data_IF_248340847253
#
_entry.id   IF_248340847253
#
_cell.length_a   1.000
_cell.length_b   1.000
_cell.length_c   1.000
_cell.angle_alpha   90.00
_cell.angle_beta   90.00
_cell.angle_gamma   90.00
#
_symmetry.space_group_name_H-M   'P 1'
#
loop_
_entity.id
_entity.type
_entity.pdbx_description
1 polymer ?
#
# COMPACT_ATOMS: atom_id res chain seq x y z
N UNK A 1 14.03 -19.71 -9.64
CA UNK A 1 15.33 -19.91 -9.36
C UNK A 1 15.72 -19.30 -7.94
N UNK A 2 16.23 -17.68 -8.15
CA UNK A 2 15.80 -17.34 -7.09
C UNK A 2 15.24 -17.46 -5.83
N UNK A 3 14.35 -17.57 -5.65
CA UNK A 3 13.06 -17.78 -4.70
C UNK A 3 13.75 -19.44 -3.78
N UNK A 4 13.38 -19.85 -5.32
CA UNK A 4 13.31 -21.64 -5.13
C UNK A 4 15.04 -22.10 -4.23
N UNK A 5 15.96 -21.62 -4.26
CA UNK A 5 17.09 -21.78 -3.99
C UNK A 5 16.80 -20.71 -2.23
N UNK A 6 16.42 -20.49 -1.81
CA UNK A 6 15.90 -20.24 -0.59
C UNK A 6 15.17 -20.63 0.02
N UNK A 7 13.93 -21.63 -0.49
CA UNK A 7 12.61 -22.22 -0.13
C UNK A 7 11.32 -21.27 0.22
N UNK A 8 11.58 -20.38 -1.18
CA UNK A 8 10.46 -19.65 -0.90
C UNK A 8 9.77 -19.76 -2.09
N UNK A 9 8.52 -19.89 -1.68
CA UNK A 9 7.16 -20.45 -2.80
C UNK A 9 6.99 -18.78 -3.29
N UNK A 10 7.15 -18.48 -4.61
CA UNK A 10 7.20 -17.33 -5.57
C UNK A 10 5.36 -17.45 -5.93
N UNK A 11 4.26 -16.90 -5.69
CA UNK A 11 3.16 -17.36 -5.71
C UNK A 11 2.87 -16.12 -6.97
N UNK A 12 2.42 -16.24 -8.24
CA UNK A 12 2.17 -15.25 -9.11
C UNK A 12 0.75 -14.00 -8.65
N UNK A 13 0.73 -12.97 -8.85
CA UNK A 13 -0.73 -12.41 -9.15
C UNK A 13 -0.29 -11.48 -10.59
N UNK A 14 -1.85 -11.41 -10.84
CA UNK A 14 -2.15 -10.78 -11.94
C UNK A 14 -3.68 -10.53 -11.59
N UNK A 15 -3.78 -9.06 -11.79
CA UNK A 15 -5.19 -8.32 -11.65
C UNK A 15 -6.13 -9.16 -13.02
N UNK A 16 -7.23 -9.31 -12.60
CA UNK A 16 -8.62 -9.58 -13.57
C UNK A 16 -9.93 -9.39 -13.36
N UNK A 17 -9.86 -7.82 -13.10
CA UNK A 17 -11.43 -7.26 -12.90
C UNK A 17 -10.90 -5.42 -13.04
N UNK A 18 -10.32 -5.47 -11.79
CA UNK A 18 -10.11 -3.89 -11.36
C UNK A 18 -8.58 -3.94 -11.91
N UNK A 19 -7.98 -2.30 -11.62
CA UNK A 19 -6.38 -2.39 -11.80
C UNK A 19 -6.25 -2.50 -13.45
N UNK A 20 -6.87 -2.25 -14.22
CA UNK A 20 -6.52 -2.29 -15.56
C UNK A 20 -6.37 -0.96 -16.41
N UNK A 21 -6.50 0.23 -15.72
CA UNK A 21 -6.03 1.19 -16.34
C UNK A 21 -4.77 1.31 -17.31
N UNK A 22 -3.93 0.74 -16.67
CA UNK A 22 -2.75 1.08 -17.36
C UNK A 22 -3.05 -0.01 -19.21
N UNK A 23 -3.97 -0.95 -19.32
CA UNK A 23 -4.40 -1.13 -20.34
C UNK A 23 -5.55 -0.41 -21.21
N UNK A 24 -6.12 -0.28 -20.46
CA UNK A 24 -7.71 -0.09 -20.79
C UNK A 24 -7.60 1.52 -21.48
N UNK A 25 -6.43 2.04 -21.40
CA UNK A 25 -6.36 3.72 -21.93
C UNK A 25 -5.82 3.53 -23.47
N UNK A 26 -4.86 2.39 -23.60
CA UNK A 26 -4.77 1.86 -24.59
C UNK A 26 -5.90 1.70 -26.00
N UNK A 27 -5.98 2.22 -26.97
CA UNK A 27 -6.98 1.95 -27.67
C UNK A 27 -7.68 0.21 -28.30
N UNK A 28 -6.45 -0.41 -28.32
CA UNK A 28 -6.99 -1.71 -28.49
C UNK A 28 -7.82 -2.43 -27.38
N UNK A 29 -7.90 -1.92 -26.36
CA UNK A 29 -8.12 -2.57 -25.51
C UNK A 29 -9.39 -1.76 -24.76
N UNK A 30 -9.55 -1.03 -24.74
CA UNK A 30 -10.69 0.42 -24.85
C UNK A 30 -11.59 -0.22 -24.83
N UNK A 31 -12.07 -1.27 -25.48
CA UNK A 31 -13.16 -1.53 -25.71
C UNK A 31 -13.76 -2.95 -24.94
N UNK A 32 -12.59 -3.33 -23.83
CA UNK A 32 -12.76 -4.26 -22.46
C UNK A 32 -13.35 -3.20 -21.43
N UNK A 33 -12.99 -2.48 -21.45
CA UNK A 33 -13.35 -1.12 -20.00
C UNK A 33 -15.04 -1.35 -20.12
N UNK A 34 -15.66 -1.54 -18.75
CA UNK A 34 -16.65 -1.55 -18.14
C UNK A 34 -17.07 0.43 -18.62
N UNK A 35 -16.18 1.49 -18.05
CA UNK A 35 -16.28 2.67 -18.42
C UNK A 35 -15.65 3.15 -19.55
N UNK A 36 -15.58 2.92 -20.58
CA UNK A 36 -14.50 3.37 -22.15
C UNK A 36 -13.99 4.73 -22.13
N UNK A 37 -14.92 5.69 -21.91
CA UNK A 37 -14.58 7.26 -21.72
C UNK A 37 -14.48 7.57 -20.44
N UNK A 38 -14.49 6.92 -19.56
CA UNK A 38 -13.63 7.21 -18.02
C UNK A 38 -14.93 7.38 -17.40
N UNK A 39 -14.70 7.61 -15.70
CA UNK A 39 -15.53 7.60 -14.65
C UNK A 39 -15.24 8.79 -13.67
N UNK A 40 -16.23 8.84 -12.80
CA UNK A 40 -16.48 9.60 -11.90
C UNK A 40 -16.56 8.89 -10.48
N UNK A 41 -15.54 9.49 -9.27
CA UNK A 41 -15.88 8.49 -8.33
C UNK A 41 -15.99 9.64 -7.04
N UNK A 42 -16.76 9.86 -6.04
CA UNK A 42 -16.83 11.28 -5.05
C UNK A 42 -16.16 10.97 -3.83
N UNK A 43 -16.07 9.36 -3.47
CA UNK A 43 -15.59 9.19 -2.19
C UNK A 43 -14.29 7.48 -2.09
N UNK A 44 -13.61 7.60 -2.19
CA UNK A 44 -12.08 8.83 -2.26
C UNK A 44 -12.67 9.43 -3.73
N UNK A 45 -12.33 10.88 -3.82
CA UNK A 45 -12.40 11.73 -5.31
C UNK A 45 -11.38 11.46 -6.82
N UNK A 46 -12.18 10.91 -7.53
CA UNK A 46 -11.61 10.62 -8.47
C UNK A 46 -12.08 10.56 -9.51
N UNK A 47 -11.41 11.19 -10.88
CA UNK A 47 -11.98 11.41 -11.63
C UNK A 47 -10.79 10.70 -12.66
N UNK A 48 -11.33 10.11 -13.78
CA UNK A 48 -10.43 9.68 -15.25
C UNK A 48 -11.31 9.59 -16.33
N UNK A 49 -10.25 9.43 -17.47
CA UNK A 49 -10.94 9.81 -18.82
C UNK A 49 -10.81 8.66 -19.68
N UNK A 50 -10.15 7.64 -18.76
CA UNK A 50 -10.22 5.73 -19.43
C UNK A 50 -10.52 4.93 -18.42
N UNK A 51 -11.12 3.90 -18.59
CA UNK A 51 -11.84 2.62 -17.35
C UNK A 51 -10.69 2.02 -16.93
N UNK A 52 -10.59 1.99 -15.79
CA UNK A 52 -9.60 0.97 -14.92
C UNK A 52 -10.40 -0.34 -15.08
N UNK A 53 -11.67 -0.86 -14.69
CA UNK A 53 -12.25 -2.07 -14.70
C UNK A 53 -13.01 -2.87 -16.00
N UNK A 54 -12.82 -4.16 -16.21
CA UNK A 54 -12.96 -4.75 -17.29
C UNK A 54 -14.49 -5.20 -16.99
N UNK A 55 -15.07 -5.10 -18.13
CA UNK A 55 -16.53 -5.89 -17.82
C UNK A 55 -16.67 -6.77 -17.73
N UNK A 56 -17.73 -6.91 -16.68
CA UNK A 56 -17.76 -8.26 -16.48
C UNK A 56 -18.56 -9.39 -17.98
N UNK A 57 -18.02 -9.93 -18.86
CA UNK A 57 -18.29 -10.85 -20.01
C UNK A 57 -17.50 -11.36 -20.11
N UNK A 58 -17.76 -12.11 -21.41
CA UNK A 58 -16.83 -13.73 -21.94
C UNK A 58 -15.86 -12.92 -22.81
N UNK A 59 -15.58 -11.65 -23.31
CA UNK A 59 -14.47 -11.20 -24.01
C UNK A 59 -13.65 -10.39 -23.18
N UNK A 60 -14.13 -10.41 -22.10
CA UNK A 60 -12.60 -10.09 -20.53
C UNK A 60 -12.72 -11.28 -20.26
N UNK A 61 -12.89 -12.31 -20.43
CA UNK A 61 -12.50 -13.75 -19.80
C UNK A 61 -11.51 -14.39 -20.86
N UNK A 62 -11.98 -13.93 -22.09
CA UNK A 62 -10.93 -14.95 -23.16
C UNK A 62 -10.00 -14.30 -23.06
N UNK A 63 -9.68 -12.39 -22.97
CA UNK A 63 -8.63 -11.57 -22.97
C UNK A 63 -7.85 -12.10 -21.27
N UNK A 64 -8.50 -11.82 -20.06
CA UNK A 64 -7.65 -12.80 -19.34
C UNK A 64 -6.63 -14.41 -19.24
N UNK A 65 -7.73 -15.18 -20.15
CA UNK A 65 -7.16 -16.36 -20.23
C UNK A 65 -5.83 -16.77 -21.38
N UNK A 66 -6.19 -15.92 -21.86
CA UNK A 66 -4.49 -15.54 -23.34
C UNK A 66 -3.76 -15.12 -22.50
N UNK A 67 -3.54 -14.07 -21.30
CA UNK A 67 -2.80 -13.75 -20.64
C UNK A 67 -2.34 -14.83 -19.64
N UNK A 68 -3.45 -15.64 -18.98
CA UNK A 68 -2.51 -16.82 -17.72
C UNK A 68 -2.04 -17.81 -18.75
N UNK A 69 -2.26 -17.89 -19.90
CA UNK A 69 -1.66 -18.79 -20.76
C UNK A 69 -0.19 -18.65 -20.72
N UNK A 70 -0.17 -17.05 -21.11
CA UNK A 70 1.43 -16.89 -21.03
C UNK A 70 2.37 -16.61 -19.62
N UNK A 71 1.56 -16.18 -18.59
CA UNK A 71 2.04 -15.70 -17.73
C UNK A 71 2.43 -16.87 -16.82
N UNK A 72 1.19 -18.15 -16.52
CA UNK A 72 1.04 -18.65 -15.30
C UNK A 72 2.16 -19.59 -15.45
N UNK A 73 2.45 -20.32 -16.72
CA UNK A 73 3.67 -21.30 -16.79
C UNK A 73 5.31 -20.79 -16.43
N UNK A 74 5.56 -19.87 -16.05
CA UNK A 74 6.55 -19.12 -15.08
C UNK A 74 6.85 -19.24 -13.66
N UNK A 75 5.55 -19.87 -12.99
CA UNK A 75 5.67 -20.51 -11.64
C UNK A 75 5.23 -21.93 -11.47
N UNK A 76 5.86 -22.05 -10.39
CA UNK A 76 5.39 -23.47 -9.90
C UNK A 76 4.77 -23.69 -8.60
N UNK A 77 4.39 -22.50 -8.20
CA UNK A 77 3.18 -22.36 -7.08
C UNK A 77 1.89 -23.42 -7.35
N UNK A 78 1.50 -23.67 -6.75
CA UNK A 78 -0.39 -24.00 -6.67
C UNK A 78 -1.00 -22.95 -6.58
N UNK A 79 -0.23 -22.16 -5.81
CA UNK A 79 -1.85 -20.67 -5.42
C UNK A 79 -1.37 -19.84 -6.45
N UNK A 80 -2.81 -18.58 -6.79
CA UNK A 80 -2.31 -17.48 -7.85
C UNK A 80 -3.35 -16.85 -7.43
N UNK A 81 -2.94 -15.25 -6.98
CA UNK A 81 -3.94 -14.81 -6.79
C UNK A 81 -4.00 -13.62 -7.76
N UNK A 82 -5.84 -13.58 -8.16
CA UNK A 82 -6.28 -13.27 -9.49
C UNK A 82 -6.71 -11.40 -9.13
N UNK A 83 -6.55 -10.75 -7.91
CA UNK A 83 -7.04 -9.61 -7.61
C UNK A 83 -8.36 -9.53 -7.15
N UNK A 84 -9.30 -9.03 -8.41
CA UNK A 84 -10.52 -8.75 -7.94
C UNK A 84 -10.95 -8.06 -6.94
N UNK A 85 -10.17 -7.19 -6.87
CA UNK A 85 -10.26 -6.39 -6.05
C UNK A 85 -10.76 -4.37 -6.22
N UNK A 86 -11.52 -3.66 -5.54
CA UNK A 86 -11.95 -2.42 -6.08
C UNK A 86 -12.53 -2.25 -7.37
N UNK A 87 -12.84 -3.04 -8.08
CA UNK A 87 -13.87 -2.79 -9.13
C UNK A 87 -14.69 -1.33 -8.93
N UNK A 88 -14.54 -0.49 -9.10
CA UNK A 88 -14.89 1.37 -8.66
C UNK A 88 -15.94 1.14 -9.24
N UNK A 89 -15.93 1.20 -10.90
CA UNK A 89 -16.96 1.49 -12.02
C UNK A 89 -17.83 0.80 -12.24
N UNK A 90 -17.57 -0.84 -11.59
CA UNK A 90 -19.11 -1.87 -11.77
C UNK A 90 -20.29 -1.39 -11.36
N UNK A 91 -21.37 -1.07 -12.64
CA UNK A 91 -22.65 -0.76 -12.61
C UNK A 91 -22.82 0.64 -13.00
N UNK A 92 -21.84 1.43 -13.48
CA UNK A 92 -21.60 2.35 -14.11
C UNK A 92 -21.73 2.64 -15.51
N UNK A 93 -21.25 1.80 -16.48
CA UNK A 93 -20.95 1.63 -17.63
C UNK A 93 -22.10 0.50 -18.50
N UNK A 94 -21.21 -0.12 -19.27
CA UNK A 94 -21.69 -1.76 -19.57
C UNK A 94 -22.69 -2.37 -18.49
N UNK A 95 -21.70 -2.99 -17.51
CA UNK A 95 -22.99 -3.59 -16.92
C UNK A 95 -23.91 -3.19 -16.00
N UNK A 96 -24.20 -1.56 -16.00
CA UNK A 96 -25.05 -0.89 -15.61
C UNK A 96 -26.70 -1.45 -15.58
N UNK A 97 -27.01 -1.73 -16.69
CA UNK A 97 -28.21 -2.96 -16.57
C UNK A 97 -29.04 -3.99 -15.85
N UNK A 98 -27.22 -4.89 -16.01
CA UNK A 98 -27.25 -6.07 -15.33
C UNK A 98 -27.42 -5.77 -13.54
N UNK A 99 -26.59 -4.97 -13.09
CA UNK A 99 -26.47 -4.36 -11.74
C UNK A 99 -27.72 -4.36 -11.18
N UNK A 100 -28.41 -3.30 -11.79
CA UNK A 100 -29.88 -2.69 -11.75
C UNK A 100 -31.09 -4.04 -11.59
N UNK A 101 -30.78 -4.55 -12.39
CA UNK A 101 -31.96 -6.15 -12.54
C UNK A 101 -31.69 -6.89 -11.52
N UNK A 102 -30.03 -7.24 -11.31
CA UNK A 102 -29.65 -8.32 -10.10
C UNK A 102 -28.67 -8.23 -8.92
N UNK A 103 -28.64 -6.19 -8.59
CA UNK A 103 -26.85 -6.34 -7.86
C UNK A 103 -26.17 -6.50 -8.00
N UNK A 104 -25.56 -5.73 -7.67
CA UNK A 104 -23.39 -5.15 -7.40
C UNK A 104 -22.98 -6.71 -7.32
N UNK A 105 -23.29 -7.15 -6.39
CA UNK A 105 -22.88 -8.34 -5.54
C UNK A 105 -23.02 -9.48 -6.32
N UNK A 106 -24.37 -9.98 -7.34
CA UNK A 106 -24.51 -11.48 -8.00
C UNK A 106 -23.42 -10.86 -9.43
N UNK A 107 -23.36 -9.94 -10.10
CA UNK A 107 -22.23 -9.69 -10.97
C UNK A 107 -21.42 -9.58 -10.80
N UNK A 108 -20.52 -9.69 -9.52
CA UNK A 108 -19.46 -9.53 -9.44
C UNK A 108 -19.13 -11.20 -9.58
N UNK A 109 -19.88 -11.84 -7.84
CA UNK A 109 -19.86 -13.16 -8.74
C UNK A 109 -19.79 -14.57 -9.75
N UNK A 110 -20.56 -13.67 -10.64
CA UNK A 110 -20.46 -14.05 -11.68
C UNK A 110 -19.44 -14.01 -12.47
N UNK A 111 -18.77 -12.76 -12.28
CA UNK A 111 -17.36 -13.07 -13.30
C UNK A 111 -16.20 -13.61 -12.03
N UNK A 112 -16.46 -12.87 -10.78
CA UNK A 112 -15.66 -14.27 -9.95
C UNK A 112 -15.68 -15.74 -10.71
N UNK A 113 -16.60 -16.17 -10.56
CA UNK A 113 -16.80 -18.03 -11.16
C UNK A 113 -16.20 -18.32 -12.50
N UNK A 114 -16.26 -17.56 -13.48
CA UNK A 114 -15.20 -17.12 -14.59
C UNK A 114 -14.16 -17.30 -14.77
N UNK A 115 -13.15 -16.31 -13.51
CA UNK A 115 -12.38 -16.55 -13.25
C UNK A 115 -11.70 -18.08 -12.41
N UNK A 116 -12.11 -17.98 -11.48
CA UNK A 116 -12.14 -19.42 -10.87
C UNK A 116 -11.82 -20.61 -12.02
N UNK A 117 -12.89 -20.66 -12.76
CA UNK A 117 -13.09 -21.63 -13.56
C UNK A 117 -11.78 -21.36 -15.06
N UNK A 118 -10.93 -20.17 -14.84
CA UNK A 118 -9.96 -20.41 -15.97
C UNK A 118 -8.66 -20.54 -14.91
N UNK A 119 -8.56 -20.20 -13.79
CA UNK A 119 -7.63 -20.70 -12.48
C UNK A 119 -7.54 -22.05 -12.34
N UNK A 120 -8.54 -23.04 -12.67
CA UNK A 120 -8.66 -24.12 -12.69
C UNK A 120 -7.91 -25.38 -13.76
N UNK A 121 -8.50 -24.52 -15.11
CA UNK A 121 -8.12 -24.50 -15.97
C UNK A 121 -6.09 -25.12 -16.20
N UNK A 122 -5.78 -23.72 -15.47
CA UNK A 122 -4.40 -23.91 -15.48
C UNK A 122 -3.63 -24.83 -14.06
N UNK A 123 -4.41 -25.74 -13.22
CA UNK A 123 -4.28 -26.66 -11.80
C UNK A 123 -3.86 -25.47 -10.90
N UNK A 124 -4.39 -24.45 -10.86
CA UNK A 124 -4.32 -23.84 -9.84
C UNK A 124 -5.30 -23.25 -8.51
N UNK A 125 -4.94 -22.75 -7.79
CA UNK A 125 -5.62 -22.49 -6.37
C UNK A 125 -5.72 -21.06 -6.80
N UNK A 126 -7.15 -20.63 -6.41
CA UNK A 126 -7.62 -19.11 -6.71
C UNK A 126 -7.91 -18.23 -5.69
N UNK A 127 -6.51 -17.23 -4.89
CA UNK A 127 -6.68 -16.04 -3.87
C UNK A 127 -7.13 -14.68 -4.72
N UNK A 128 -7.94 -14.30 -4.06
CA UNK A 128 -8.15 -12.93 -4.23
C UNK A 128 -8.91 -11.85 -3.52
N UNK A 129 -8.62 -10.70 -3.22
CA UNK A 129 -8.75 -9.76 -2.16
C UNK A 129 -10.16 -9.64 -2.25
N UNK A 130 -10.35 -10.14 -0.38
CA UNK A 130 -11.86 -9.70 -0.19
C UNK A 130 -13.29 -9.01 -0.40
N UNK A 131 -12.73 -7.55 -0.50
CA UNK A 131 -12.82 -6.15 -0.20
C UNK A 131 -14.74 -6.25 -0.69
N UNK A 132 -15.19 -6.53 -2.11
CA UNK A 132 -16.71 -6.26 -2.45
C UNK A 132 -17.22 -7.28 -1.88
N UNK A 133 -16.85 -8.39 -1.59
CA UNK A 133 -17.87 -9.51 -0.55
C UNK A 133 -17.81 -9.12 0.70
N UNK A 134 -16.80 -7.82 1.49
CA UNK A 134 -16.73 -7.63 2.88
C UNK A 134 -17.53 -6.52 3.20
N UNK A 135 -18.33 -5.85 1.52
CA UNK A 135 -19.42 -4.74 1.53
C UNK A 135 -20.67 -5.50 2.53
N UNK A 136 -20.66 -6.70 2.02
CA UNK A 136 -21.91 -7.38 2.73
C UNK A 136 -21.63 -8.94 3.18
N UNK A 137 -20.85 -9.13 4.37
CA UNK A 137 -20.09 -10.32 4.77
C UNK A 137 -21.10 -11.67 4.33
N UNK A 138 -22.74 -11.60 4.43
CA UNK A 138 -23.62 -12.69 4.12
C UNK A 138 -23.19 -13.03 2.79
N UNK A 139 -22.59 -12.20 1.88
CA UNK A 139 -22.14 -12.64 0.93
C UNK A 139 -21.19 -14.00 0.69
N UNK A 140 -20.36 -14.32 1.59
CA UNK A 140 -19.32 -15.40 1.84
C UNK A 140 -19.74 -16.58 1.67
N UNK A 141 -21.17 -16.60 1.98
CA UNK A 141 -21.71 -18.09 2.11
C UNK A 141 -22.01 -18.48 0.50
N UNK A 142 -21.67 -17.46 -0.66
CA UNK A 142 -22.36 -17.55 -1.75
C UNK A 142 -20.79 -17.61 -2.67
N UNK A 143 -19.65 -17.86 -1.90
CA UNK A 143 -18.22 -18.22 -2.40
C UNK A 143 -18.08 -19.24 -2.56
N UNK A 144 -17.58 -20.27 -3.67
CA UNK A 144 -16.68 -21.45 -4.16
C UNK A 144 -16.00 -21.90 -2.93
N UNK A 145 -16.24 -23.18 -2.64
CA UNK A 145 -15.35 -23.22 -1.55
C UNK A 145 -13.96 -23.78 -1.74
N UNK A 146 -13.22 -23.42 -2.52
CA UNK A 146 -11.68 -23.63 -3.46
C UNK A 146 -11.73 -22.01 -3.53
N UNK A 147 -12.03 -20.75 -3.59
CA UNK A 147 -12.11 -19.72 -3.84
C UNK A 147 -11.61 -19.13 -2.51
N UNK A 148 -10.03 -18.77 -2.02
CA UNK A 148 -9.47 -17.95 -0.70
C UNK A 148 -9.59 -16.53 -0.75
N UNK A 149 -10.55 -16.30 -0.32
CA UNK A 149 -10.62 -14.64 -0.01
C UNK A 149 -9.48 -14.42 0.83
N UNK A 150 -9.00 -13.08 0.47
CA UNK A 150 -7.84 -12.71 1.43
C UNK A 150 -8.35 -11.02 2.08
N UNK A 151 -8.33 -11.00 3.10
CA UNK A 151 -9.16 -9.90 4.06
C UNK A 151 -8.01 -8.83 4.54
N UNK A 152 -8.15 -7.84 3.61
CA UNK A 152 -6.75 -6.88 3.60
C UNK A 152 -7.46 -5.50 3.93
N UNK A 153 -6.48 -5.06 5.22
CA UNK A 153 -7.22 -3.59 5.79
C UNK A 153 -6.02 -3.34 6.73
N UNK A 154 -5.01 -1.98 6.18
CA UNK A 154 -3.98 -1.15 6.55
C UNK A 154 -3.90 -0.14 8.11
N UNK A 155 -5.25 0.52 8.36
CA UNK A 155 -5.12 1.13 9.58
C UNK A 155 -5.12 -0.04 11.10
N UNK A 156 -4.60 0.66 11.94
CA UNK A 156 -5.07 0.28 13.35
C UNK A 156 -5.74 -0.48 14.01
N UNK A 157 -7.00 0.37 13.42
CA UNK A 157 -8.55 0.35 13.99
C UNK A 157 -9.30 -1.06 12.79
N UNK A 158 -8.77 -1.14 12.12
CA UNK A 158 -9.24 -2.51 11.05
C UNK A 158 -10.36 -3.07 11.70
N UNK A 159 -11.36 -3.69 10.92
CA UNK A 159 -12.23 -4.67 11.83
C UNK A 159 -11.69 -5.97 11.68
N UNK A 160 -10.56 -6.92 11.48
CA UNK A 160 -10.01 -7.74 10.81
C UNK A 160 -11.02 -8.97 11.78
N UNK A 161 -11.20 -8.82 13.26
CA UNK A 161 -11.92 -9.91 13.92
C UNK A 161 -13.32 -9.88 13.47
N UNK A 162 -14.13 -9.05 13.02
CA UNK A 162 -15.53 -9.32 12.75
C UNK A 162 -15.65 -9.95 11.11
N UNK A 163 -14.66 -9.18 10.18
CA UNK A 163 -14.51 -9.86 8.96
C UNK A 163 -14.06 -11.18 9.24
N UNK A 164 -12.83 -11.65 9.67
CA UNK A 164 -12.43 -13.10 9.90
C UNK A 164 -13.22 -14.27 10.46
N UNK A 165 -14.39 -13.35 11.72
CA UNK A 165 -15.73 -14.25 11.97
C UNK A 165 -16.67 -14.69 10.68
N UNK A 166 -16.65 -13.51 10.06
CA UNK A 166 -17.41 -14.15 8.81
C UNK A 166 -17.00 -14.91 8.00
N UNK A 167 -16.16 -14.95 7.59
CA UNK A 167 -15.73 -15.61 6.58
C UNK A 167 -14.79 -17.16 7.09
N UNK A 168 -14.89 -17.29 8.33
CA UNK A 168 -14.61 -18.92 9.45
C UNK A 168 -15.70 -19.27 9.52
N UNK A 169 -16.60 -18.65 9.48
CA UNK A 169 -18.08 -19.06 9.80
C UNK A 169 -18.82 -19.93 8.95
N UNK A 170 -18.31 -19.18 7.60
CA UNK A 170 -18.95 -20.02 6.48
C UNK A 170 -17.66 -21.17 6.10
N UNK A 171 -17.34 -21.47 6.43
CA UNK A 171 -16.07 -22.75 6.39
C UNK A 171 -15.46 -22.40 5.22
N UNK A 172 -14.84 -21.23 5.01
CA UNK A 172 -13.97 -20.59 3.93
C UNK A 172 -12.31 -21.09 4.63
N UNK A 173 -11.20 -21.45 3.49
CA UNK A 173 -9.89 -20.78 3.73
C UNK A 173 -9.60 -19.73 3.48
N UNK A 174 -9.26 -19.14 4.30
CA UNK A 174 -8.80 -17.57 4.26
C UNK A 174 -7.18 -17.37 4.60
N UNK A 175 -6.85 -15.84 4.13
CA UNK A 175 -5.59 -15.23 4.55
C UNK A 175 -6.29 -13.64 4.96
N UNK A 176 -5.29 -13.41 6.50
CA UNK A 176 -5.49 -11.98 6.57
C UNK A 176 -4.17 -11.22 6.01
N UNK A 177 -4.47 -9.69 5.37
CA UNK A 177 -3.32 -8.90 5.00
C UNK A 177 -2.85 -7.69 5.55
N UNK A 178 -2.35 -7.48 6.89
CA UNK A 178 -1.79 -5.98 7.19
C UNK A 178 -1.07 -5.88 6.18
N UNK A 179 -0.96 -4.11 6.29
CA UNK A 179 0.06 -3.54 5.51
C UNK A 179 0.95 -2.81 6.42
N UNK A 180 2.55 -3.05 5.82
CA UNK A 180 3.63 -2.25 5.99
C UNK A 180 3.53 -0.42 6.52
N UNK A 181 2.02 -0.18 5.79
CA UNK A 181 1.80 1.45 6.51
C UNK A 181 2.40 2.28 6.19
N UNK A 182 3.79 2.40 4.62
CA UNK A 182 4.97 2.85 4.56
C UNK A 182 4.68 3.92 3.03
N UNK A 183 3.41 3.05 2.01
CA UNK A 183 3.57 3.87 1.14
C UNK A 183 2.64 5.37 1.34
N UNK A 184 2.66 5.90 0.02
CA UNK A 184 2.27 7.53 0.39
C UNK A 184 2.80 8.11 1.99
N UNK A 185 4.07 7.58 1.71
CA UNK A 185 4.65 8.34 3.53
C UNK A 185 6.15 8.31 3.29
N UNK A 186 6.74 9.54 3.80
CA UNK A 186 8.47 9.18 3.85
C UNK A 186 9.28 8.93 5.11
N UNK A 187 7.99 8.75 6.29
CA UNK A 187 8.73 7.77 7.49
C UNK A 187 8.05 6.62 7.72
N UNK A 188 7.17 6.23 7.26
CA UNK A 188 6.50 5.67 7.71
C UNK A 188 5.39 5.89 8.83
N UNK A 189 4.49 4.35 9.06
CA UNK A 189 3.43 4.94 10.07
C UNK A 189 3.29 3.66 11.57
N UNK A 190 4.27 4.18 12.18
CA UNK A 190 4.39 2.93 13.04
C UNK A 190 3.45 2.71 14.16
N UNK A 191 2.86 3.27 14.68
CA UNK A 191 1.80 3.12 15.52
C UNK A 191 0.35 2.34 14.97
N UNK A 192 0.32 2.61 13.43
CA UNK A 192 -0.82 2.31 12.66
C UNK A 192 -0.65 0.96 12.17
N UNK A 193 1.15 0.34 11.95
CA UNK A 193 1.48 -0.77 11.23
C UNK A 193 1.67 -1.63 12.67
N UNK A 194 1.79 -1.17 14.02
CA UNK A 194 2.43 -1.85 14.96
C UNK A 194 0.84 -2.29 15.16
N UNK A 195 -0.42 -1.76 15.81
CA UNK A 195 -1.38 -1.87 16.10
C UNK A 195 -2.40 -3.34 14.37
N UNK A 196 -2.46 -2.42 13.52
CA UNK A 196 -2.53 -3.25 12.41
C UNK A 196 -2.15 -4.99 12.47
N UNK A 197 -0.86 -4.72 12.40
CA UNK A 197 -0.07 -6.43 12.41
C UNK A 197 -0.56 -7.16 13.92
N UNK A 198 -0.32 -6.55 15.02
CA UNK A 198 -0.85 -7.07 16.39
C UNK A 198 -2.35 -7.96 15.77
N UNK A 199 -3.25 -6.94 15.59
CA UNK A 199 -4.57 -7.11 15.23
C UNK A 199 -4.94 -8.15 14.21
N UNK A 200 -4.01 -8.37 13.15
CA UNK A 200 -4.20 -9.31 12.08
C UNK A 200 -3.89 -10.50 12.49
N UNK A 201 -2.60 -10.51 13.23
CA UNK A 201 -1.39 -11.85 13.84
C UNK A 201 -2.97 -12.71 14.46
N UNK A 202 -3.35 -11.88 15.81
CA UNK A 202 -4.05 -12.15 16.51
C UNK A 202 -5.85 -12.66 16.33
N UNK A 203 -6.25 -12.08 15.36
CA UNK A 203 -7.51 -12.60 14.49
C UNK A 203 -7.51 -13.65 13.73
N UNK A 204 -5.82 -14.02 12.64
CA UNK A 204 -5.13 -14.98 12.46
C UNK A 204 -5.19 -15.96 12.87
N UNK A 205 -5.14 -16.32 14.29
CA UNK A 205 -4.58 -17.12 15.35
C UNK A 205 -5.91 -17.82 15.87
N UNK A 206 -7.21 -17.27 16.26
CA UNK A 206 -8.37 -17.07 17.02
C UNK A 206 -9.44 -17.93 15.61
N UNK A 207 -9.30 -17.34 14.37
CA UNK A 207 -10.30 -17.53 13.58
C UNK A 207 -9.93 -18.77 12.32
N UNK A 208 -8.69 -18.86 12.69
CA UNK A 208 -8.15 -20.00 11.79
C UNK A 208 -7.78 -19.99 10.35
N UNK A 209 -7.61 -18.25 10.36
CA UNK A 209 -6.40 -17.98 8.70
C UNK A 209 -5.56 -19.10 8.62
N UNK A 210 -5.18 -19.42 7.18
CA UNK A 210 -4.37 -20.28 6.44
C UNK A 210 -3.28 -19.51 6.65
N UNK A 211 -3.26 -18.13 6.90
CA UNK A 211 -1.88 -17.56 6.78
C UNK A 211 -1.67 -15.94 7.20
N UNK A 212 -0.58 -14.67 7.13
CA UNK A 212 -0.65 -13.81 7.04
C UNK A 212 0.26 -13.39 5.34
N UNK A 213 -0.22 -12.56 5.04
CA UNK A 213 0.18 -11.43 3.87
C UNK A 213 0.38 -10.04 4.04
N UNK A 214 1.48 -10.15 4.41
CA UNK A 214 2.20 -8.62 4.93
C UNK A 214 2.12 -7.83 3.15
N UNK A 215 1.43 -6.78 3.12
CA UNK A 215 1.27 -6.29 1.81
C UNK A 215 2.03 -4.95 2.54
N UNK A 216 3.03 -4.27 0.97
CA UNK A 216 3.23 -3.11 1.12
C UNK A 216 3.31 -2.42 -0.31
N UNK A 217 2.59 -1.11 -0.67
CA UNK A 217 2.24 -1.00 -1.82
C UNK A 217 3.07 0.44 -2.38
N UNK A 218 3.45 0.49 -3.48
CA UNK A 218 3.85 1.97 -4.36
C UNK A 218 3.24 3.25 -4.80
N UNK A 219 1.86 3.46 -4.07
CA UNK A 219 1.16 3.95 -4.74
C UNK A 219 1.40 5.42 -4.60
N UNK A 220 1.18 6.14 -5.73
CA UNK A 220 1.26 7.41 -6.26
C UNK A 220 2.77 8.31 -6.37
N UNK A 221 3.12 7.04 -7.19
CA UNK A 221 5.10 7.29 -7.45
C UNK A 221 5.86 6.43 -6.54
N UNK A 222 5.57 6.14 -5.64
CA UNK A 222 6.58 4.75 -4.96
C UNK A 222 7.52 5.74 -4.17
N UNK A 223 7.66 7.07 -3.11
CA UNK A 223 8.57 7.94 -3.03
C UNK A 223 8.90 7.42 -1.65
N UNK A 224 8.22 6.35 -0.73
CA UNK A 224 8.58 5.78 0.54
C UNK A 224 10.36 5.75 0.40
N UNK A 225 11.20 5.89 1.46
CA UNK A 225 12.60 5.65 1.04
C UNK A 225 12.29 3.87 1.74
N UNK A 226 12.77 2.62 1.03
CA UNK A 226 13.20 1.49 1.46
C UNK A 226 12.72 0.99 2.52
N UNK A 227 13.78 1.36 3.21
CA UNK A 227 14.49 0.89 4.26
C UNK A 227 13.29 1.19 5.26
N UNK A 228 12.12 2.59 5.41
CA UNK A 228 11.48 2.62 6.26
C UNK A 228 10.24 0.68 5.96
N UNK A 229 10.03 0.10 4.86
CA UNK A 229 9.59 -1.32 5.32
C UNK A 229 10.71 -1.98 6.35
N UNK A 230 11.89 -1.68 6.83
CA UNK A 230 12.16 -2.60 7.78
C UNK A 230 11.56 -3.44 8.84
N UNK A 231 11.24 -1.88 9.98
CA UNK A 231 10.45 -1.81 10.88
C UNK A 231 9.28 -3.21 10.97
N UNK A 232 8.28 -2.55 9.86
CA UNK A 232 7.23 -3.32 9.83
C UNK A 232 7.37 -5.05 9.43
N UNK A 233 8.19 -5.15 8.96
CA UNK A 233 8.59 -6.61 7.70
C UNK A 233 9.54 -7.38 8.95
N UNK A 234 10.08 -6.81 10.04
CA UNK A 234 10.71 -7.65 11.35
C UNK A 234 9.86 -7.48 12.40
N UNK A 235 8.62 -6.45 12.84
CA UNK A 235 7.39 -7.00 13.55
C UNK A 235 6.90 -7.92 13.13
N UNK A 236 6.51 -7.84 11.81
CA UNK A 236 5.15 -8.87 11.30
C UNK A 236 5.78 -10.52 11.71
N UNK A 237 7.29 -10.52 11.00
CA UNK A 237 7.90 -11.93 11.07
C UNK A 237 8.42 -12.50 12.22
N UNK A 238 8.41 -11.57 13.44
CA UNK A 238 8.35 -11.96 14.73
C UNK A 238 6.67 -12.89 15.48
N UNK A 239 5.99 -11.74 15.00
CA UNK A 239 4.44 -11.65 14.91
C UNK A 239 4.21 -13.03 14.62
N UNK A 240 4.47 -13.05 13.37
CA UNK A 240 3.95 -14.68 12.54
C UNK A 240 4.67 -15.98 13.37
N UNK A 241 5.87 -15.49 13.30
CA UNK A 241 6.77 -16.37 14.45
C UNK A 241 6.46 -16.88 15.66
N UNK A 242 6.62 -16.06 16.93
CA UNK A 242 6.28 -15.66 17.79
C UNK A 242 5.25 -15.62 18.55
N UNK A 243 4.15 -15.32 18.08
CA UNK A 243 2.49 -15.05 18.34
C UNK A 243 2.83 -13.54 19.17
N UNK A 244 1.89 -14.14 20.43
CA UNK A 244 1.68 -13.22 21.58
C UNK A 244 3.43 -12.43 22.34
N UNK A 245 4.68 -13.50 22.05
CA UNK A 245 5.53 -13.32 22.96
C UNK A 245 6.48 -12.17 21.95
N UNK A 246 6.10 -11.38 21.58
CA UNK A 246 6.76 -9.81 20.41
C UNK A 246 7.36 -8.86 21.76
N UNK A 247 8.01 -8.67 21.75
CA UNK A 247 9.09 -7.42 21.84
C UNK A 247 8.96 -6.33 21.17
N UNK A 248 8.50 -5.77 21.52
CA UNK A 248 8.35 -4.44 20.11
C UNK A 248 9.68 -3.41 20.29
N UNK A 249 9.89 -3.36 21.14
CA UNK A 249 10.80 -2.23 21.66
C UNK A 249 12.41 -3.05 21.65
N UNK A 250 12.44 -4.37 21.24
CA UNK A 250 13.29 -5.11 20.52
C UNK A 250 13.53 -4.85 19.27
N UNK A 251 12.64 -3.99 18.20
CA UNK A 251 12.59 -4.56 16.43
C UNK A 251 13.96 -3.88 16.06
N UNK A 252 13.78 -2.03 16.58
CA UNK A 252 15.36 -1.94 16.00
C UNK A 252 16.14 -2.89 16.00
N UNK A 253 16.74 -3.12 17.04
CA UNK A 253 17.82 -3.68 17.56
C UNK A 253 18.15 -5.23 16.32
N UNK A 254 16.86 -5.90 16.22
CA UNK A 254 16.82 -7.08 15.51
C UNK A 254 16.70 -6.83 13.98
N UNK A 255 16.97 -5.30 13.53
CA UNK A 255 17.16 -4.76 12.86
C UNK A 255 18.92 -4.75 12.13
N UNK A 256 19.26 -4.27 13.59
CA UNK A 256 20.70 -3.60 13.05
C UNK A 256 21.68 -5.17 12.94
N UNK A 257 20.82 -5.99 13.51
CA UNK A 257 22.15 -7.26 13.84
C UNK A 257 21.75 -7.98 12.82
N UNK A 258 20.63 -7.79 12.17
CA UNK A 258 19.93 -8.73 11.18
C UNK A 258 20.29 -8.23 9.65
N UNK A 259 19.88 -6.94 9.72
CA UNK A 259 20.06 -6.24 8.11
C UNK A 259 21.43 -5.57 8.03
N UNK A 260 21.64 -5.21 9.27
CA UNK A 260 23.35 -4.19 8.73
C UNK A 260 24.66 -5.21 9.69
N UNK A 261 24.25 -6.16 10.14
CA UNK A 261 25.44 -6.80 11.43
C UNK A 261 25.82 -6.33 11.82
N UNK A 262 25.46 -4.99 12.74
CA UNK A 262 26.17 -4.14 13.52
C UNK A 262 25.11 -4.04 14.96
N UNK A 263 25.09 -4.70 15.58
CA UNK A 263 23.96 -4.66 16.90
C UNK A 263 23.78 -3.53 17.68
N UNK A 264 25.10 -2.83 17.59
CA UNK A 264 24.92 -1.43 18.25
C UNK A 264 24.90 -0.25 17.33
N UNK A 265 24.73 -0.36 16.38
CA UNK A 265 24.47 0.98 14.92
C UNK A 265 23.38 1.63 15.34
N UNK A 266 22.40 1.57 16.15
CA UNK A 266 21.25 2.64 16.62
C UNK A 266 20.47 2.64 14.93
N UNK A 267 20.84 2.22 13.83
CA UNK A 267 19.94 2.53 12.41
C UNK A 267 18.34 2.01 12.17
N UNK A 268 18.42 1.07 12.72
CA UNK A 268 17.10 0.39 13.20
C UNK A 268 15.83 1.30 14.24
N UNK A 269 16.44 1.39 15.04
CA UNK A 269 15.89 2.04 16.26
C UNK A 269 14.97 3.38 15.69
N UNK A 270 16.38 3.94 14.84
CA UNK A 270 16.25 5.54 14.28
C UNK A 270 15.24 5.27 13.16
N UNK A 271 15.03 4.38 12.40
CA UNK A 271 13.80 4.22 11.17
C UNK A 271 12.77 4.64 12.15
N UNK A 272 12.57 3.51 13.50
CA UNK A 272 11.52 3.64 14.13
C UNK A 272 11.31 4.96 14.92
N UNK A 273 11.90 5.53 15.07
CA UNK A 273 11.47 6.97 15.77
C UNK A 273 11.12 7.54 14.69
N UNK A 274 11.79 7.98 13.42
CA UNK A 274 11.41 8.34 11.86
C UNK A 274 9.38 8.30 11.90
N UNK A 275 9.18 6.62 11.77
CA UNK A 275 8.32 6.39 11.86
C UNK A 275 7.10 7.07 12.93
N UNK A 276 7.89 7.63 13.91
CA UNK A 276 6.21 7.83 15.33
C UNK A 276 5.96 9.33 14.62
N UNK A 277 6.60 9.82 13.64
CA UNK A 277 6.11 11.17 13.35
C UNK A 277 4.50 11.53 13.13
N UNK A 278 3.44 10.78 12.65
CA UNK A 278 2.32 10.47 12.71
C UNK A 278 1.72 11.02 14.17
N UNK A 279 2.55 10.06 15.04
CA UNK A 279 2.01 10.06 16.41
C UNK A 279 2.63 11.14 17.37
N UNK A 280 3.29 11.93 16.70
CA UNK A 280 4.26 13.09 17.30
C UNK A 280 3.36 14.34 16.96
N UNK A 281 2.53 14.46 15.72
CA UNK A 281 1.79 15.50 15.28
C UNK A 281 0.50 14.74 15.78
N UNK A 282 0.00 14.43 16.16
CA UNK A 282 -1.07 13.72 16.55
C UNK A 282 -2.35 13.37 15.50
N UNK A 283 -1.63 13.74 14.21
CA UNK A 283 -2.97 13.71 13.54
C UNK A 283 -2.61 12.35 12.16
N UNK A 284 -3.85 11.46 12.21
CA UNK A 284 -3.47 10.47 11.36
C UNK A 284 -4.18 10.63 10.28
N UNK A 285 -3.77 10.54 9.26
CA UNK A 285 -4.76 10.36 7.83
C UNK A 285 -5.25 8.73 7.13
N UNK A 286 -5.91 8.21 6.52
CA UNK A 286 -6.44 7.02 6.45
C UNK A 286 -5.16 6.82 5.19
N UNK A 287 -4.14 5.55 4.95
CA UNK A 287 -3.80 4.95 4.21
C UNK A 287 -3.03 6.39 3.74
N UNK A 288 -2.31 7.28 4.49
CA UNK A 288 -1.70 8.26 4.17
C UNK A 288 -0.61 9.14 5.49
N UNK A 289 0.30 9.24 5.04
CA UNK A 289 0.75 10.36 6.41
C UNK A 289 0.64 11.94 5.62
N UNK A 290 0.43 12.77 7.08
CA UNK A 290 0.33 14.13 6.72
C UNK A 290 1.45 15.43 6.09
N UNK A 291 2.56 14.57 5.83
CA UNK A 291 3.92 15.37 5.07
C UNK A 291 3.54 15.41 3.79
N UNK A 292 3.03 13.23 3.09
CA UNK A 292 3.04 13.09 1.49
C UNK A 292 1.95 13.99 1.42
N UNK A 293 0.47 14.09 2.25
CA UNK A 293 -0.10 14.65 1.70
C UNK A 293 -0.51 15.85 1.55
N UNK A 294 0.49 16.64 2.42
CA UNK A 294 0.40 17.94 2.09
C UNK A 294 1.29 18.46 0.85
N UNK A 295 2.46 17.71 0.65
CA UNK A 295 3.22 17.81 -0.40
C UNK A 295 2.64 17.62 -1.51
N UNK A 296 1.60 16.08 -2.29
CA UNK A 296 1.51 16.25 -3.04
C UNK A 296 -0.09 15.62 -3.74
N UNK A 297 -1.07 15.73 -2.97
CA UNK A 297 -2.27 15.63 -2.61
C UNK A 297 -2.70 16.91 -2.44
N UNK A 298 -2.16 17.60 -1.69
CA UNK A 298 -3.01 18.89 -0.90
C UNK A 298 -2.94 20.29 -1.90
N UNK A 299 -3.85 20.85 -2.43
CA UNK A 299 -3.90 22.20 -2.92
C UNK A 299 -4.09 23.32 -2.07
N UNK A 300 -3.36 24.11 -2.00
CA UNK A 300 -3.80 25.25 -1.00
C UNK A 300 -5.04 25.91 -0.67
N UNK A 301 -5.73 25.70 -2.01
CA UNK A 301 -7.06 26.12 -2.00
C UNK A 301 -8.23 25.35 -1.80
N UNK A 302 -7.88 23.58 -1.41
CA UNK A 302 -8.51 22.70 -1.29
C UNK A 302 -8.31 21.88 0.04
N UNK A 303 -7.57 22.48 0.84
CA UNK A 303 -7.05 21.60 1.93
C UNK A 303 -8.88 21.35 2.63
N UNK A 304 -8.87 20.20 2.56
CA UNK A 304 -10.40 19.93 3.06
C UNK A 304 -10.85 20.46 4.56
N UNK A 305 -11.53 21.40 4.40
CA UNK A 305 -11.98 22.13 5.41
C UNK A 305 -11.75 21.81 6.66
N UNK A 306 -12.36 20.60 6.51
CA UNK A 306 -12.25 19.61 8.14
C UNK A 306 -10.84 19.38 8.61
N UNK A 307 -9.59 19.11 7.64
CA UNK A 307 -8.47 19.19 8.05
C UNK A 307 -7.86 20.26 8.42
N UNK A 308 -7.75 21.60 7.93
CA UNK A 308 -7.61 22.58 8.78
C UNK A 308 -7.89 22.78 9.99
N UNK A 309 -9.48 22.33 10.28
CA UNK A 309 -10.44 22.46 11.43
C UNK A 309 -9.29 21.48 12.72
N UNK A 310 -8.76 20.74 11.98
CA UNK A 310 -8.27 19.36 13.04
C UNK A 310 -6.99 19.79 13.39
N UNK A 311 -6.31 20.85 12.34
CA UNK A 311 -4.42 20.51 12.72
C UNK A 311 -4.21 22.05 12.91
N UNK A 312 -3.58 22.81 13.97
CA UNK A 312 -2.92 23.38 14.40
C UNK A 312 -1.18 23.61 14.13
N UNK A 313 -0.63 24.76 14.07
CA UNK A 313 0.78 24.79 14.22
C UNK A 313 1.29 24.52 15.08
N UNK A 314 1.25 24.50 16.14
CA UNK A 314 1.90 23.66 17.38
C UNK A 314 2.39 22.80 16.76
N UNK A 315 1.18 21.75 16.55
CA UNK A 315 1.21 20.17 16.25
C UNK A 315 2.30 19.92 15.12
N UNK A 316 2.19 20.67 14.34
CA UNK A 316 2.75 20.60 13.01
C UNK A 316 4.64 20.91 13.82
N UNK A 317 4.56 22.19 14.52
CA UNK A 317 5.89 22.33 14.72
C UNK A 317 6.78 21.57 15.94
N UNK A 318 5.74 20.37 16.41
CA UNK A 318 6.41 19.55 17.54
C UNK A 318 6.85 18.54 16.26
N UNK A 319 5.80 18.39 15.34
CA UNK A 319 6.62 17.27 14.03
C UNK A 319 8.09 17.94 13.58
N UNK A 320 8.12 18.80 13.28
CA UNK A 320 9.38 19.63 12.80
C UNK A 320 10.72 19.70 14.08
N UNK A 321 10.41 20.00 15.12
CA UNK A 321 11.26 19.52 16.37
C UNK A 321 11.58 18.38 16.85
N UNK A 322 10.85 17.08 16.37
CA UNK A 322 11.00 15.92 16.43
C UNK A 322 12.18 15.60 15.60
N UNK A 323 11.95 15.92 14.06
CA UNK A 323 12.64 15.79 13.26
C UNK A 323 14.28 16.47 12.76
N UNK A 324 14.13 17.76 13.66
CA UNK A 324 15.27 18.18 14.14
C UNK A 324 15.89 17.65 15.09
N UNK A 325 15.00 16.83 15.70
CA UNK A 325 15.85 16.62 17.25
C UNK A 325 16.45 15.07 16.38
N UNK A 326 15.98 14.43 15.80
CA UNK A 326 16.51 12.62 15.45
C UNK A 326 17.72 12.60 14.13
N UNK A 327 17.66 14.14 13.09
CA UNK A 327 18.21 14.60 12.61
C UNK A 327 20.15 14.78 12.64
N UNK A 328 20.10 14.94 13.91
CA UNK A 328 21.25 14.75 14.56
C UNK A 328 22.07 13.81 14.91
N UNK A 329 21.37 12.33 14.84
CA UNK A 329 21.75 11.51 15.35
C UNK A 329 22.91 10.81 14.15
N UNK A 330 24.16 10.22 14.32
CA UNK A 330 25.06 9.34 13.72
C UNK A 330 25.40 8.29 14.00
N UNK A 331 25.83 7.35 12.60
CA UNK A 331 25.75 6.15 12.93
C UNK A 331 27.06 5.91 12.31
N UNK A 332 27.77 5.02 12.70
CA UNK A 332 29.09 4.46 12.21
C UNK A 332 29.07 3.72 10.79
N UNK A 333 28.61 3.79 9.96
CA UNK A 333 27.65 3.10 8.80
C UNK A 333 28.68 2.87 7.68
N UNK A 334 29.64 3.85 7.58
CA UNK A 334 31.01 3.88 6.54
C UNK A 334 31.52 2.62 5.59
N UNK A 335 31.34 2.02 6.59
CA UNK A 335 32.35 0.41 6.53
C UNK A 335 31.08 -0.85 5.83
N UNK A 336 29.73 -0.47 5.52
CA UNK A 336 28.58 -1.28 5.73
C UNK A 336 27.54 -0.36 4.45
N UNK A 337 27.61 -0.79 3.41
CA UNK A 337 26.83 -0.17 2.18
C UNK A 337 25.60 -0.54 2.31
N UNK A 338 24.65 -1.17 2.98
CA UNK A 338 23.26 -1.32 3.24
C UNK A 338 22.77 -0.81 4.77
N UNK A 339 24.04 -0.54 5.52
CA UNK A 339 23.34 0.33 6.57
C UNK A 339 23.68 1.71 6.12
N UNK A 340 24.66 2.07 5.15
CA UNK A 340 25.01 3.75 4.64
C UNK A 340 24.03 3.77 3.52
N UNK A 341 22.96 2.76 2.63
CA UNK A 341 21.95 3.70 2.03
C UNK A 341 21.43 4.06 2.97
N UNK A 342 20.86 2.71 3.54
CA UNK A 342 19.58 2.64 4.63
C UNK A 342 19.80 4.19 5.66
N UNK A 343 20.92 4.76 5.66
CA UNK A 343 21.29 5.85 6.26
C UNK A 343 21.14 7.10 5.69
N UNK A 344 20.83 6.78 4.21
CA UNK A 344 21.21 8.06 3.54
C UNK A 344 18.88 8.41 2.92
N UNK A 345 18.64 7.31 2.96
CA UNK A 345 17.21 6.85 3.08
C UNK A 345 16.78 7.40 4.24
N UNK A 346 16.92 7.22 4.98
CA UNK A 346 16.61 7.60 6.58
C UNK A 346 16.75 9.12 6.42
N UNK A 347 17.93 10.01 6.14
CA UNK A 347 18.02 11.47 5.77
C UNK A 347 16.97 11.91 4.97
N UNK A 348 16.92 11.09 3.69
CA UNK A 348 16.25 11.59 2.61
C UNK A 348 14.35 11.75 3.09
N UNK A 349 13.88 10.76 4.07
CA UNK A 349 12.37 10.60 4.77
C UNK A 349 12.58 11.47 5.33
N UNK A 350 13.63 12.61 6.65
CA UNK A 350 13.55 13.44 7.53
C UNK A 350 13.41 14.78 6.30
N UNK A 351 14.09 15.24 5.52
CA UNK A 351 13.98 16.26 4.59
C UNK A 351 12.83 16.72 3.82
N UNK A 352 12.31 15.23 3.24
CA UNK A 352 10.99 15.29 2.96
C UNK A 352 9.66 14.98 3.78
N UNK A 353 9.82 15.08 4.36
CA UNK A 353 8.75 14.79 5.87
C UNK A 353 8.32 16.48 6.36
N UNK A 354 9.97 17.36 6.51
CA UNK A 354 10.51 18.74 6.85
C UNK A 354 9.69 19.83 5.83
N UNK A 355 9.77 19.03 4.72
CA UNK A 355 9.39 19.84 3.10
C UNK A 355 7.44 20.08 3.56
N UNK A 356 7.23 18.32 3.26
CA UNK A 356 5.94 18.51 3.77
C UNK A 356 5.22 19.14 4.69
N UNK A 357 5.58 19.01 5.71
CA UNK A 357 5.11 19.99 6.94
C UNK A 357 5.35 21.33 7.19
N UNK A 358 6.27 21.94 6.41
CA UNK A 358 6.54 22.96 5.73
C UNK A 358 5.13 24.03 5.01
N UNK A 359 4.98 22.52 4.39
CA UNK A 359 4.23 23.18 3.24
C UNK A 359 2.50 22.98 4.19
N UNK A 360 2.03 22.22 4.88
CA UNK A 360 1.28 22.17 5.30
C UNK A 360 0.71 23.70 6.25
N UNK A 361 2.05 23.65 7.05
CA UNK A 361 1.82 25.08 7.82
C UNK A 361 1.56 26.23 6.93
N UNK A 362 2.30 26.47 5.66
CA UNK A 362 1.94 27.57 4.87
C UNK A 362 0.33 27.54 4.25
N UNK A 363 -0.43 26.18 4.20
CA UNK A 363 -1.15 26.26 3.53
C UNK A 363 -2.45 26.63 5.27
N UNK A 364 -2.29 26.28 6.33
CA UNK A 364 -3.11 26.64 7.41
C UNK A 364 -3.21 28.19 7.67
N UNK A 365 -1.34 28.77 7.42
CA UNK A 365 -1.31 30.54 8.08
C UNK A 365 -2.18 31.08 7.06
N UNK A 366 -2.83 30.91 6.18
CA UNK A 366 -3.17 31.48 5.20
C UNK A 366 -2.63 32.79 4.46
N UNK A 367 -1.25 33.06 3.88
CA UNK A 367 -0.78 33.91 3.52
C UNK A 367 0.29 33.91 3.90
N UNK A 368 1.31 33.16 4.93
CA UNK A 368 2.84 33.45 4.72
C UNK A 368 3.43 32.84 3.99
N UNK A 369 4.51 34.11 3.36
CA UNK A 369 5.24 34.10 2.05
C UNK A 369 5.83 32.47 2.35
N UNK A 370 5.34 31.58 1.21
CA UNK A 370 6.18 30.09 0.65
C UNK A 370 7.11 29.92 -0.13
N UNK A 371 7.93 31.52 0.07
CA UNK A 371 9.03 31.44 -0.68
C UNK A 371 10.37 31.69 -0.22
N UNK A 372 10.65 31.07 0.87
CA UNK A 372 11.69 30.97 2.27
C UNK A 372 11.88 29.39 2.22
N UNK A 373 11.04 28.20 1.84
CA UNK A 373 11.58 26.74 2.19
C UNK A 373 12.61 26.36 1.78
N UNK A 374 12.76 26.90 0.49
CA UNK A 374 13.25 25.51 -0.97
C UNK A 374 15.03 26.06 -1.06
N UNK A 375 15.58 27.30 -0.52
CA UNK A 375 16.69 27.47 -0.71
C UNK A 375 17.97 27.31 -0.27
N UNK A 376 18.41 26.52 0.83
CA UNK A 376 19.51 25.54 1.48
C UNK A 376 19.60 23.98 1.48
N UNK A 377 18.93 23.72 1.17
CA UNK A 377 19.07 21.98 0.83
C UNK A 377 19.44 21.67 -0.58
N UNK A 378 20.75 20.63 -0.53
CA UNK A 378 20.40 19.80 -1.77
C UNK A 378 19.64 19.45 -2.20
N UNK A 379 19.53 19.69 -3.73
CA UNK A 379 18.16 19.57 -4.19
C UNK A 379 18.01 17.92 -4.36
N UNK A 380 16.86 17.91 -3.62
CA UNK A 380 15.77 17.00 -3.05
C UNK A 380 15.63 15.64 -3.99
N UNK A 381 15.56 16.50 -5.34
CA UNK A 381 15.25 15.93 -6.70
C UNK A 381 16.63 14.48 -7.09
N UNK A 382 17.74 15.64 -6.44
CA UNK A 382 18.67 14.56 -7.18
C UNK A 382 19.01 13.32 -6.21
N UNK A 383 19.11 13.53 -4.60
CA UNK A 383 19.22 12.62 -3.92
C UNK A 383 18.09 11.54 -4.29
N UNK A 384 16.76 11.90 -4.18
CA UNK A 384 15.72 10.84 -4.40
C UNK A 384 16.41 10.32 -5.75
N UNK A 385 17.17 10.59 -7.11
CA UNK A 385 17.39 9.94 -8.25
C UNK A 385 18.21 8.80 -7.98
N UNK A 386 19.05 9.40 -7.22
CA UNK A 386 20.55 8.72 -6.76
C UNK A 386 20.12 7.31 -5.74
N UNK A 387 19.22 7.39 -4.90
CA UNK A 387 18.39 6.22 -4.36
C UNK A 387 17.74 5.74 -4.72
N UNK A 388 16.89 5.93 -5.90
CA UNK A 388 16.34 5.00 -6.18
C UNK A 388 17.32 4.27 -7.11
N UNK A 389 18.02 4.57 -7.92
CA UNK A 389 18.82 3.91 -8.42
C UNK A 389 19.67 2.68 -8.11
N UNK A 390 19.98 2.91 -6.92
CA UNK A 390 20.86 1.50 -6.09
C UNK A 390 19.65 0.80 -5.06
N UNK A 391 18.51 1.00 -5.83
CA UNK A 391 17.15 -0.25 -5.03
C UNK A 391 16.62 -0.50 -6.50
N UNK A 392 16.44 0.36 -7.69
CA UNK A 392 15.56 0.35 -8.37
C UNK A 392 16.09 -0.16 -9.65
N UNK A 393 15.50 -0.19 -10.93
CA UNK A 393 15.78 0.28 -12.01
C UNK A 393 15.37 1.12 -12.55
N UNK A 394 15.52 1.92 -13.72
CA UNK A 394 14.83 2.90 -14.16
C UNK A 394 13.89 3.42 -14.36
N UNK A 395 13.13 2.27 -14.10
CA UNK A 395 11.46 2.23 -14.78
C UNK A 395 10.59 3.01 -13.68
N UNK A 396 9.69 3.28 -14.09
CA UNK A 396 9.11 4.52 -13.15
C UNK A 396 9.66 5.52 -12.57
N UNK A 397 11.21 6.16 -12.48
CA UNK A 397 11.59 7.17 -12.29
C UNK A 397 11.27 8.28 -12.61
N UNK A 398 10.79 8.58 -13.61
CA UNK A 398 10.66 9.73 -14.47
C UNK A 398 9.40 10.23 -13.70
N UNK A 399 8.37 8.81 -13.73
CA UNK A 399 7.23 9.50 -13.38
C UNK A 399 7.18 9.88 -11.87
N UNK A 400 7.51 8.90 -11.11
CA UNK A 400 8.16 9.68 -9.41
C UNK A 400 8.78 11.03 -9.15
N UNK A 401 9.45 11.56 -10.54
CA UNK A 401 10.73 12.41 -10.45
C UNK A 401 9.47 13.59 -10.50
N UNK A 402 8.43 13.64 -11.62
CA UNK A 402 8.03 14.66 -12.25
C UNK A 402 6.85 14.91 -11.04
N UNK A 403 6.61 14.16 -10.42
CA UNK A 403 5.17 14.62 -9.28
C UNK A 403 6.05 15.18 -8.30
N UNK A 404 7.56 14.74 -7.52
CA UNK A 404 8.21 15.56 -6.74
C UNK A 404 8.70 17.07 -7.09
N UNK A 405 8.92 16.93 -8.19
CA UNK A 405 9.19 18.98 -8.91
C UNK A 405 8.35 19.27 -9.38
N UNK A 406 7.26 19.00 -9.51
CA UNK A 406 5.94 19.96 -9.64
C UNK A 406 5.59 20.52 -8.01
N UNK A 407 5.66 19.42 -7.00
CA UNK A 407 5.41 19.36 -5.54
C UNK A 407 6.42 20.40 -5.32
N UNK A 408 7.79 20.18 -5.12
CA UNK A 408 8.58 21.30 -4.92
C UNK A 408 8.49 22.68 -5.15
N UNK A 409 8.02 22.70 -6.71
CA UNK A 409 7.95 24.25 -7.27
C UNK A 409 6.60 25.04 -6.49
N UNK A 410 5.56 24.76 -5.94
CA UNK A 410 4.15 25.15 -5.57
C UNK A 410 4.68 25.12 -3.92
#
# INVERSE_FOLDING_TARGET
QYCQERFIELVPNLNSFGHFERWLRHKPYKQLAECPEGFRRDDPFMVRDHGSVLKPNQNSLDFIDSLYDEYLPHFSSKKFNVGLDEPWELGQGWSKPKVEKHGKHKVYLKHLEGILSLVEKHDKSMEFWADVILENPENAQHLPSHASPIIWGYEGDHPFSSQAKSVAECGLNFSLAPGTANWRSFSGRWETVRKNLHSACTNADEYGAEGILLTTWGDCGNHQPWSTMYPPLFLGSQLTWRGKDVNDEKIGTFIDRTVFHSPALGLGQALIDLAKLDQIIGFNLPNNSLPWFALFSAQPEKLPQHLAEQLSVHELQNGLDWLNKISSENFSSENNPNAKLAELEWKLGIDLSIAGINHAICMISKGINSSKIANNQPPLKKRFQDIWLQRARIGGLHEALSLLEKALQN
#
